data_IF_086924433103
#
_entry.id   IF_086924433103
#
_cell.length_a   1.000
_cell.length_b   1.000
_cell.length_c   1.000
_cell.angle_alpha   90.00
_cell.angle_beta   90.00
_cell.angle_gamma   90.00
#
_symmetry.space_group_name_H-M   'P 1'
#
loop_
_entity.id
_entity.type
_entity.pdbx_description
1 polymer ?
#
# COMPACT_ATOMS: atom_id res chain seq x y z
N UNK A 1 -9.17 18.73 5.33
CA UNK A 1 -9.08 18.18 4.61
C UNK A 1 -8.68 16.66 4.25
N UNK A 2 -8.50 16.23 2.97
CA UNK A 2 -8.13 15.30 2.54
C UNK A 2 -6.74 15.08 1.26
N UNK A 3 -6.09 14.43 1.84
CA UNK A 3 -4.27 14.34 0.89
C UNK A 3 -4.61 12.90 0.74
N UNK A 4 -4.06 12.80 -0.43
CA UNK A 4 -4.12 11.19 -1.67
C UNK A 4 -2.26 10.91 -1.71
N UNK A 5 -1.76 9.93 -1.45
CA UNK A 5 -0.76 9.28 -2.06
C UNK A 5 -1.27 8.19 -3.05
N UNK A 6 -0.26 7.37 -3.79
CA UNK A 6 -0.57 6.69 -4.43
C UNK A 6 0.95 5.76 -5.25
N UNK A 7 0.74 4.81 -4.79
CA UNK A 7 1.68 3.48 -5.81
C UNK A 7 1.03 2.96 -6.73
N UNK A 8 1.30 3.25 -8.23
CA UNK A 8 1.21 2.24 -9.36
C UNK A 8 2.38 1.18 -9.36
N UNK A 9 1.48 0.21 -9.84
CA UNK A 9 2.58 -1.35 -10.10
C UNK A 9 3.38 -1.75 -9.20
N UNK A 10 2.91 -1.85 -7.83
CA UNK A 10 3.80 -2.67 -6.88
C UNK A 10 4.08 -3.86 -7.42
N UNK A 11 4.80 -4.35 -7.60
CA UNK A 11 5.42 -5.45 -7.44
C UNK A 11 4.94 -6.94 -6.03
N UNK A 12 3.92 -6.85 -5.56
CA UNK A 12 2.91 -7.61 -5.05
C UNK A 12 1.32 -7.99 -5.14
N UNK A 13 1.12 -9.09 -5.13
CA UNK A 13 -0.41 -9.16 -5.09
C UNK A 13 -1.57 -8.43 -4.13
N UNK A 14 -2.55 -7.66 -4.97
CA UNK A 14 -3.41 -7.32 -3.96
C UNK A 14 -3.75 -8.02 -2.80
N UNK A 15 -4.39 -8.90 -3.16
CA UNK A 15 -4.63 -9.76 -1.65
C UNK A 15 -4.18 -9.73 -0.47
N UNK A 16 -2.25 -9.56 -0.51
CA UNK A 16 -1.12 -9.31 0.46
C UNK A 16 -1.18 -8.00 0.83
N UNK A 17 -1.94 -6.79 -0.03
CA UNK A 17 -1.34 -6.03 0.75
C UNK A 17 -2.65 -5.64 1.13
N UNK A 18 -3.69 -5.71 0.82
CA UNK A 18 -5.26 -5.74 1.84
C UNK A 18 -5.46 -6.46 2.93
N UNK A 19 -4.68 -7.25 3.46
CA UNK A 19 -4.06 -7.80 4.61
C UNK A 19 -3.84 -6.86 5.88
N UNK A 20 -2.59 -6.00 5.24
CA UNK A 20 -2.29 -5.23 5.88
C UNK A 20 -2.91 -3.59 5.41
N UNK A 21 -3.61 -3.59 4.97
CA UNK A 21 -4.03 -2.47 4.68
C UNK A 21 -5.85 -2.11 5.92
N UNK A 22 -6.32 -3.59 6.21
CA UNK A 22 -7.09 -3.59 7.17
C UNK A 22 -7.43 -3.39 8.23
N UNK A 23 -6.14 -3.59 8.72
CA UNK A 23 -4.73 -3.38 9.86
C UNK A 23 -5.13 -1.83 10.26
N UNK A 24 -4.89 -0.90 8.86
CA UNK A 24 -4.84 0.44 9.46
C UNK A 24 -5.89 1.53 8.98
N UNK A 25 -6.99 0.67 8.05
CA UNK A 25 -8.20 1.76 7.76
C UNK A 25 -8.99 2.18 9.19
N UNK A 26 -9.08 3.25 9.03
CA UNK A 26 -9.93 4.45 10.51
C UNK A 26 -8.63 4.60 11.52
N UNK A 27 -7.61 4.02 11.27
CA UNK A 27 -6.82 4.36 12.76
C UNK A 27 -6.20 6.28 12.73
N UNK A 28 -5.68 6.50 13.67
CA UNK A 28 -4.79 8.09 13.53
C UNK A 28 -3.21 7.49 12.65
N UNK A 29 -2.96 8.10 12.28
CA UNK A 29 -1.74 8.33 11.98
C UNK A 29 -0.46 7.72 12.35
N UNK A 30 -0.46 7.91 13.51
CA UNK A 30 0.69 7.13 14.50
C UNK A 30 0.56 6.01 14.71
N UNK A 31 -0.98 5.79 15.35
CA UNK A 31 -1.09 4.45 15.52
C UNK A 31 -0.88 3.47 14.28
N UNK A 32 -1.36 3.56 12.82
CA UNK A 32 -1.15 3.30 11.73
C UNK A 32 0.74 2.85 11.47
N UNK A 33 1.15 4.03 11.75
CA UNK A 33 2.53 3.89 11.17
C UNK A 33 3.10 2.98 12.28
N UNK A 34 2.80 2.84 13.23
CA UNK A 34 3.28 1.65 14.47
C UNK A 34 3.14 0.55 14.51
N UNK A 35 2.31 0.04 14.12
CA UNK A 35 1.28 -1.18 13.31
C UNK A 35 2.26 -1.73 12.18
N UNK A 36 2.29 -0.57 11.40
CA UNK A 36 3.51 -0.92 10.19
C UNK A 36 4.68 -1.50 10.32
N UNK A 37 5.06 -0.21 11.15
CA UNK A 37 6.86 -1.03 11.45
C UNK A 37 7.28 -1.94 12.60
N UNK A 38 5.91 -2.42 13.29
CA UNK A 38 6.17 -4.08 13.93
C UNK A 38 5.63 -5.17 12.88
N UNK A 39 5.28 -4.87 11.91
CA UNK A 39 4.96 -5.94 10.80
C UNK A 39 6.01 -6.84 10.22
N UNK A 40 5.66 -7.79 10.01
CA UNK A 40 6.84 -8.55 9.53
C UNK A 40 6.67 -8.56 8.19
N UNK A 41 5.45 -8.21 7.44
CA UNK A 41 5.62 -8.42 5.84
C UNK A 41 5.40 -7.47 5.16
N UNK A 42 6.26 -8.43 3.73
CA UNK A 42 6.83 -6.97 3.20
C UNK A 42 5.98 -5.82 2.81
N UNK A 43 4.38 -6.02 2.24
CA UNK A 43 3.09 -5.56 2.17
C UNK A 43 3.44 -4.28 3.06
N UNK A 44 3.84 -4.44 4.65
CA UNK A 44 3.26 -3.49 5.73
C UNK A 44 4.73 -2.04 5.13
N UNK A 45 6.00 -2.76 4.94
CA UNK A 45 7.14 -1.65 4.11
C UNK A 45 6.89 -0.82 3.13
N UNK A 46 6.16 -1.62 1.65
CA UNK A 46 5.51 -1.06 1.39
C UNK A 46 4.31 0.81 1.18
N UNK A 47 3.45 -0.20 2.42
CA UNK A 47 2.03 0.90 2.88
C UNK A 47 2.72 2.21 3.51
N UNK A 48 3.99 1.56 4.37
CA UNK A 48 4.71 2.57 5.34
C UNK A 48 4.71 3.56 4.36
N UNK A 49 5.66 3.53 3.21
CA UNK A 49 6.32 4.35 2.39
C UNK A 49 5.26 5.37 1.80
N UNK A 50 3.82 4.65 1.15
CA UNK A 50 2.91 5.53 0.95
C UNK A 50 2.16 6.25 1.96
N UNK A 51 1.66 5.71 2.91
CA UNK A 51 1.59 6.71 4.01
C UNK A 51 2.21 7.95 3.99
N UNK A 52 3.74 7.63 4.65
CA UNK A 52 4.36 8.69 5.14
C UNK A 52 4.43 9.98 3.87
N UNK A 53 4.26 9.17 2.38
CA UNK A 53 4.26 10.19 1.39
C UNK A 53 3.18 10.68 1.52
N UNK A 54 1.84 10.48 2.05
CA UNK A 54 0.44 10.72 2.31
C UNK A 54 0.85 12.07 3.29
N UNK A 55 1.39 11.76 4.29
CA UNK A 55 1.84 12.46 5.70
C UNK A 55 2.37 13.91 5.35
N UNK A 56 3.52 13.64 4.11
CA UNK A 56 4.28 14.69 3.84
C UNK A 56 3.55 15.72 2.73
N UNK A 57 2.81 14.81 2.27
CA UNK A 57 2.03 16.19 1.22
C UNK A 57 0.88 16.88 1.86
N UNK A 58 0.53 16.09 2.88
CA UNK A 58 -0.56 17.11 3.92
C UNK A 58 0.30 18.02 4.64
N UNK A 59 1.70 17.92 5.52
CA UNK A 59 2.13 18.61 6.31
C UNK A 59 2.43 19.71 5.58
N UNK A 60 3.39 19.90 4.05
CA UNK A 60 4.07 20.43 3.44
C UNK A 60 2.81 21.35 1.80
N UNK A 61 1.49 20.82 2.05
CA UNK A 61 0.48 21.21 1.05
C UNK A 61 -0.14 21.88 1.85
N UNK A 62 -1.26 21.30 3.02
CA UNK A 62 -1.92 21.77 3.65
C UNK A 62 -1.64 22.23 5.19
N UNK A 63 -0.42 22.81 5.64
CA UNK A 63 0.14 22.92 6.92
C UNK A 63 -0.17 21.46 8.15
N UNK A 64 -0.80 21.14 7.69
CA UNK A 64 -1.99 19.69 8.48
C UNK A 64 -0.77 19.36 9.86
N UNK A 65 -1.05 19.21 10.93
CA UNK A 65 -0.28 18.62 11.69
C UNK A 65 -0.64 17.10 12.15
N UNK A 66 0.07 16.31 12.03
CA UNK A 66 0.73 14.83 11.88
C UNK A 66 -0.37 14.22 13.10
N UNK A 67 -0.34 15.01 14.17
CA UNK A 67 -1.19 14.49 15.79
C UNK A 67 -2.56 14.26 15.07
N UNK A 68 -3.39 15.19 14.27
CA UNK A 68 -4.62 15.18 13.92
C UNK A 68 -5.13 14.58 12.88
N UNK A 69 -3.95 13.87 11.71
CA UNK A 69 -4.45 13.51 10.73
C UNK A 69 -4.97 11.53 11.51
N UNK A 70 -5.55 11.16 10.24
CA UNK A 70 -5.93 10.12 10.56
C UNK A 70 -6.37 9.67 9.11
N UNK A 71 -5.52 7.91 9.12
CA UNK A 71 -6.56 7.20 7.39
C UNK A 71 -7.79 6.82 7.10
N UNK A 72 -8.38 7.82 6.33
CA UNK A 72 -9.62 8.13 5.92
C UNK A 72 -10.01 7.15 5.13
N UNK A 73 -9.06 6.45 4.30
CA UNK A 73 -9.38 5.78 3.10
C UNK A 73 -8.18 5.23 3.03
N UNK A 74 -8.34 3.71 2.79
CA UNK A 74 -6.81 2.87 2.18
C UNK A 74 -7.85 1.82 1.09
N UNK A 75 -7.36 1.96 0.03
CA UNK A 75 -7.52 0.62 -0.70
C UNK A 75 -6.58 0.47 -1.87
N UNK A 76 -6.80 -0.96 -2.19
CA UNK A 76 -6.12 -1.31 -3.56
C UNK A 76 -7.00 -2.32 -4.69
N UNK A 77 -6.05 -1.58 -5.81
CA UNK A 77 -6.49 -2.11 -6.47
C UNK A 77 -5.83 -3.14 -7.69
N UNK A 78 -6.05 -4.33 -8.33
CA UNK A 78 -5.40 -5.30 -8.73
C UNK A 78 -4.99 -4.31 -10.08
N UNK A 79 -3.95 -4.74 -10.57
CA UNK A 79 -2.82 -4.37 -11.67
C UNK A 79 -3.03 -5.01 -12.77
N UNK A 80 -1.51 -4.57 -13.65
CA UNK A 80 -1.70 -5.66 -14.80
C UNK A 80 -1.11 -6.97 -14.24
N UNK A 81 -1.51 -8.10 -14.86
CA UNK A 81 -0.74 -9.88 -14.28
C UNK A 81 -0.36 -9.95 -15.48
N UNK A 82 1.34 -9.76 -15.51
CA UNK A 82 1.83 -10.50 -16.46
C UNK A 82 1.70 -11.96 -16.50
N UNK A 83 1.96 -12.28 -17.35
CA UNK A 83 2.25 -14.19 -17.25
C UNK A 83 4.19 -14.19 -18.32
N UNK A 84 4.47 -15.45 -17.42
CA UNK A 84 5.71 -15.69 -17.95
C UNK A 84 5.55 -17.17 -18.23
N UNK A 85 6.36 -17.95 -19.16
CA UNK A 85 6.38 -18.95 -19.74
C UNK A 85 8.15 -19.62 -18.67
N UNK A 86 7.86 -20.64 -18.09
CA UNK A 86 8.84 -20.54 -17.48
C UNK A 86 9.48 -22.73 -18.01
N UNK A 87 10.42 -22.37 -18.85
CA UNK A 87 11.20 -23.71 -19.46
C UNK A 87 10.88 -24.94 -18.23
N UNK A 88 10.38 -25.99 -18.28
CA UNK A 88 11.04 -27.08 -17.60
C UNK A 88 11.43 -28.23 -18.21
N UNK A 89 11.64 -29.47 -17.12
CA UNK A 89 12.73 -30.58 -17.78
C UNK A 89 11.77 -31.37 -18.78
N UNK A 90 12.14 -32.21 -19.57
CA UNK A 90 11.39 -32.69 -20.41
C UNK A 90 10.04 -31.35 -21.65
N UNK A 91 10.79 -30.89 -21.79
CA UNK A 91 10.07 -29.88 -22.74
C UNK A 91 8.42 -29.18 -21.89
N UNK A 92 8.20 -29.44 -21.07
CA UNK A 92 7.44 -28.92 -20.10
C UNK A 92 7.37 -27.27 -19.83
N UNK A 93 6.46 -26.50 -19.87
CA UNK A 93 6.56 -25.58 -19.68
C UNK A 93 5.16 -25.17 -18.17
N UNK A 94 5.75 -24.52 -17.64
CA UNK A 94 4.93 -23.64 -16.06
C UNK A 94 4.76 -22.25 -16.62
N UNK A 95 3.78 -21.92 -16.50
CA UNK A 95 3.47 -20.35 -17.02
C UNK A 95 3.44 -19.96 -15.12
N UNK A 96 4.21 -18.80 -15.09
CA UNK A 96 4.47 -17.84 -14.12
C UNK A 96 3.43 -16.62 -14.01
N UNK A 97 2.82 -16.44 -13.19
CA UNK A 97 1.97 -15.04 -12.91
C UNK A 97 2.55 -13.78 -12.19
N UNK A 98 2.86 -12.96 -12.62
CA UNK A 98 3.89 -12.09 -11.88
C UNK A 98 2.20 -10.72 -11.77
N UNK A 99 1.82 -10.81 -10.48
CA UNK A 99 0.46 -9.88 -10.13
C UNK A 99 1.54 -8.38 -9.96
N UNK A 100 0.35 -7.41 -10.04
CA UNK A 100 1.01 -6.18 -9.38
C UNK A 100 -0.30 -5.55 -8.85
N UNK A 101 -0.23 -4.75 -8.40
CA UNK A 101 -1.76 -3.67 -7.73
C UNK A 101 -1.12 -2.45 -7.70
N UNK A 102 -2.52 -1.61 -7.22
CA UNK A 102 -2.15 -0.22 -6.73
C UNK A 102 -2.38 0.16 -5.87
N UNK A 103 -1.86 0.79 -5.03
CA UNK A 103 -2.74 1.33 -3.86
C UNK A 103 -2.86 2.55 -3.10
N UNK A 104 -3.69 3.07 -2.81
CA UNK A 104 -4.16 4.58 -2.67
C UNK A 104 -4.28 4.81 -1.34
N UNK A 105 -3.62 5.51 -0.27
CA UNK A 105 -3.74 6.03 0.88
C UNK A 105 -4.15 7.21 0.52
N UNK A 106 -5.36 7.42 1.54
CA UNK A 106 -6.31 9.21 1.85
C UNK A 106 -5.80 9.15 3.51
N UNK A 107 -4.96 10.72 3.69
CA UNK A 107 -5.12 11.01 5.17
C UNK A 107 -5.62 12.16 5.33
N UNK A 108 -6.23 12.57 6.45
CA UNK A 108 -7.90 13.82 6.71
C UNK A 108 -7.37 13.82 7.68
N UNK A 109 -7.92 15.46 8.47
CA UNK A 109 -7.91 15.69 9.99
C UNK A 109 -9.18 15.67 10.55
N UNK A 110 -9.87 15.19 9.81
CA UNK A 110 -11.40 14.72 10.37
C UNK A 110 -12.49 14.99 9.16
#
# INVERSE_FOLDING_TARGET
METMSRLKGAQISAQKVRLVADQIRGKAVGDALEILQFSNKKAADLVKKILDSAVANAEHNEGADIDELRVSTIFVDEGVTMKRVKPRAKGRADRILKRSCHITVKVADR
#
